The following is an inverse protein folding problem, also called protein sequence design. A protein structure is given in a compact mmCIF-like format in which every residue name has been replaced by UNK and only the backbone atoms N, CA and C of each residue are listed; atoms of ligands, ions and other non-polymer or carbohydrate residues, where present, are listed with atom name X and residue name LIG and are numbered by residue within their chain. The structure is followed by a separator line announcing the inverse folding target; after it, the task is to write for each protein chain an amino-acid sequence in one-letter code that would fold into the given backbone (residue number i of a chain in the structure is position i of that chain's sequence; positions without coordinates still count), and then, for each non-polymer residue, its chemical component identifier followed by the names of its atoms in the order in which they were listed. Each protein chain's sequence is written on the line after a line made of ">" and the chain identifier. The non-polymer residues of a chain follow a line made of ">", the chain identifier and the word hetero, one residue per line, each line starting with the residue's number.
data_IF_076687778551
#
_entry.id   IF_076687778551
#
_cell.length_a   1.000
_cell.length_b   1.000
_cell.length_c   1.000
_cell.angle_alpha   90.00
_cell.angle_beta   90.00
_cell.angle_gamma   90.00
#
_symmetry.space_group_name_H-M   'P 1'
#
loop_
_entity.id
_entity.type
_entity.pdbx_description
1 polymer ?
#
# COMPACT_ATOMS: atom_id res chain seq x y z
N UNK A 1 -13.87 -12.77 3.00
CA UNK A 1 -14.78 -11.46 2.69
C UNK A 1 -14.49 -9.86 3.12
N UNK A 2 -14.68 -8.74 2.55
CA UNK A 2 -13.87 -7.86 3.59
C UNK A 2 -13.25 -7.23 2.27
N UNK A 3 -12.43 -6.02 2.68
CA UNK A 3 -11.66 -5.02 2.04
C UNK A 3 -10.76 -5.58 0.43
N UNK A 4 -10.44 -6.53 0.57
CA UNK A 4 -9.73 -7.26 -0.68
C UNK A 4 -10.72 -7.50 -1.54
N UNK A 5 -11.75 -7.86 -1.26
CA UNK A 5 -12.71 -8.03 -2.40
C UNK A 5 -13.20 -6.84 -3.27
N UNK A 6 -13.41 -6.27 -2.52
CA UNK A 6 -14.09 -4.54 -2.98
C UNK A 6 -12.68 -3.96 -4.10
N UNK A 7 -11.44 -4.60 -3.19
CA UNK A 7 -10.35 -4.29 -3.92
C UNK A 7 -10.78 -4.38 -5.53
N UNK A 8 -11.04 -5.80 -5.27
CA UNK A 8 -10.77 -6.16 -6.72
C UNK A 8 -11.54 -6.00 -7.50
N UNK A 9 -12.35 -5.08 -7.06
CA UNK A 9 -13.60 -4.13 -8.39
C UNK A 9 -12.91 -3.04 -8.67
N UNK A 10 -11.90 -2.94 -8.09
CA UNK A 10 -10.72 -1.66 -8.58
C UNK A 10 -10.37 -1.53 -9.84
N UNK A 11 -10.66 -1.07 -10.91
CA UNK A 11 -10.12 -1.40 -12.23
C UNK A 11 -8.69 -1.07 -12.06
N UNK A 12 -7.92 -2.09 -12.76
CA UNK A 12 -6.38 -2.02 -12.73
C UNK A 12 -5.30 -2.35 -11.14
N UNK A 13 -6.52 -2.72 -10.31
CA UNK A 13 -5.91 -3.19 -8.80
C UNK A 13 -4.98 -4.76 -9.00
N UNK A 14 -5.43 -5.65 -9.89
CA UNK A 14 -4.80 -6.52 -10.11
C UNK A 14 -3.41 -6.83 -10.81
N UNK A 15 -3.61 -5.90 -11.86
CA UNK A 15 -2.61 -5.72 -12.77
C UNK A 15 -1.00 -4.62 -12.11
N UNK A 16 -2.15 -4.36 -11.10
CA UNK A 16 -0.84 -3.40 -10.30
C UNK A 16 -0.21 -4.55 -9.06
N UNK A 17 -0.79 -5.16 -8.81
CA UNK A 17 0.21 -6.11 -7.39
C UNK A 17 0.50 -7.08 -8.17
N UNK A 18 0.33 -7.57 -9.18
CA UNK A 18 1.26 -8.62 -9.67
C UNK A 18 2.55 -7.32 -10.42
N UNK A 19 2.92 -6.06 -10.73
CA UNK A 19 3.46 -5.49 -11.09
C UNK A 19 4.35 -5.10 -10.24
N UNK A 20 3.62 -5.03 -8.69
CA UNK A 20 4.44 -4.63 -7.75
C UNK A 20 5.07 -5.54 -7.17
N UNK A 21 4.81 -7.27 -7.27
CA UNK A 21 4.87 -8.11 -6.79
C UNK A 21 6.57 -8.36 -7.58
N UNK A 22 6.52 -8.04 -9.05
CA UNK A 22 7.49 -8.31 -9.82
C UNK A 22 8.72 -7.28 -9.49
N UNK A 23 8.46 -6.42 -9.62
CA UNK A 23 9.75 -5.27 -9.36
C UNK A 23 9.92 -5.15 -7.74
N UNK A 24 9.06 -5.34 -6.67
CA UNK A 24 9.75 -4.87 -5.55
C UNK A 24 9.65 -5.98 -4.21
N UNK A 25 8.79 -7.38 -4.87
CA UNK A 25 8.56 -8.62 -3.95
C UNK A 25 8.42 -7.95 -2.84
N UNK A 26 7.17 -7.32 -1.89
CA UNK A 26 7.30 -6.93 -0.83
C UNK A 26 6.90 -7.71 -0.19
N UNK A 27 7.44 -7.47 1.06
CA UNK A 27 7.45 -8.62 2.47
C UNK A 27 5.83 -8.56 2.77
N UNK A 28 5.31 -7.35 3.18
CA UNK A 28 4.17 -6.62 3.23
C UNK A 28 3.47 -6.04 2.64
N UNK A 29 2.47 -5.36 2.30
CA UNK A 29 1.68 -4.92 1.62
C UNK A 29 -0.13 -4.87 2.78
N UNK A 30 -0.26 -3.85 2.87
CA UNK A 30 -1.14 -3.58 4.35
C UNK A 30 -2.40 -2.17 3.23
N UNK A 31 -3.43 -2.69 3.45
CA UNK A 31 -4.49 -1.60 2.94
C UNK A 31 -5.06 -0.73 4.65
N UNK A 32 -5.03 0.52 4.29
CA UNK A 32 -5.83 1.09 5.32
C UNK A 32 -6.03 2.14 5.09
N UNK A 33 -6.75 3.16 6.10
CA UNK A 33 -7.63 3.86 5.86
C UNK A 33 -8.76 4.02 5.12
N UNK A 34 -9.71 4.47 4.60
CA UNK A 34 -11.12 4.43 4.70
C UNK A 34 -11.07 2.84 4.15
N UNK A 35 -11.26 2.89 3.08
CA UNK A 35 -11.35 1.75 2.62
C UNK A 35 -11.17 0.16 3.70
N UNK A 36 -9.94 0.28 4.12
CA UNK A 36 -9.92 -0.81 5.44
C UNK A 36 -10.72 -0.76 6.34
N UNK A 37 -11.58 0.07 6.33
CA UNK A 37 -12.71 0.63 7.71
C UNK A 37 -13.83 0.41 6.53
N UNK A 38 -14.17 0.34 5.79
CA UNK A 38 -15.49 -0.11 4.94
C UNK A 38 -16.65 1.47 5.26
N UNK A 39 -15.48 2.16 5.46
CA UNK A 39 -16.00 3.61 5.19
C UNK A 39 -15.94 4.91 4.08
N UNK A 40 -15.53 3.61 2.92
CA UNK A 40 -15.04 4.50 1.48
C UNK A 40 -16.28 4.72 0.80
N UNK A 41 -16.38 5.66 0.26
CA UNK A 41 -17.11 5.87 -1.28
C UNK A 41 -16.61 5.46 -2.60
N UNK A 42 -16.86 4.95 -3.54
CA UNK A 42 -16.26 4.60 -4.62
C UNK A 42 -15.30 5.23 -5.29
N UNK A 43 -15.62 6.82 -5.08
CA UNK A 43 -14.15 7.25 -5.62
C UNK A 43 -13.26 7.52 -4.20
N UNK A 44 -13.19 7.09 -3.35
CA UNK A 44 -12.20 7.02 -2.39
C UNK A 44 -10.15 6.50 -2.55
N UNK A 45 -9.99 7.35 -2.36
CA UNK A 45 -8.38 6.91 -2.83
C UNK A 45 -8.11 5.54 -1.98
N UNK A 46 -7.17 4.84 -3.07
CA UNK A 46 -6.61 3.57 -2.30
C UNK A 46 -5.33 3.91 -1.53
N UNK A 47 -5.27 4.35 -0.10
CA UNK A 47 -4.17 3.96 0.70
C UNK A 47 -3.53 2.73 0.89
N UNK A 48 -2.29 2.57 0.33
CA UNK A 48 -1.42 0.99 0.62
C UNK A 48 -0.29 1.37 1.66
N UNK A 49 0.20 0.80 2.37
CA UNK A 49 1.78 0.67 3.30
C UNK A 49 1.89 -0.45 2.81
N UNK A 50 3.42 -0.26 1.77
CA UNK A 50 4.20 -1.19 1.14
C UNK A 50 5.95 -1.20 1.54
N UNK A 51 6.40 -2.48 2.20
CA UNK A 51 7.10 -2.84 2.74
C UNK A 51 8.31 -3.66 2.21
N UNK A 52 9.43 -3.40 1.66
CA UNK A 52 10.34 -4.05 0.59
C UNK A 52 11.32 -3.30 1.26
N UNK A 53 11.99 -4.48 1.04
CA UNK A 53 14.09 -4.00 1.06
C UNK A 53 14.83 -3.62 -0.30
N UNK A 54 13.66 -3.87 -1.09
CA UNK A 54 14.13 -3.60 -2.71
C UNK A 54 13.85 -1.74 -2.98
N UNK A 55 13.35 -1.44 -1.94
CA UNK A 55 13.63 0.63 -1.25
C UNK A 55 14.66 0.94 -0.66
N UNK A 56 15.45 -0.03 -0.06
CA UNK A 56 16.99 0.55 0.05
C UNK A 56 17.81 1.50 -0.66
N UNK A 57 18.04 2.33 -0.22
CA UNK A 57 18.63 3.71 -1.06
C UNK A 57 18.36 4.72 -1.83
N UNK A 58 17.20 4.16 -1.88
CA UNK A 58 15.76 5.06 -3.18
C UNK A 58 15.57 5.98 -1.97
N UNK A 59 15.35 7.26 -2.59
CA UNK A 59 15.05 8.44 -1.49
C UNK A 59 13.54 8.60 -1.49
N UNK A 60 12.72 8.79 -0.56
CA UNK A 60 11.55 8.58 -0.09
C UNK A 60 10.43 9.29 -1.25
N UNK A 61 10.86 10.20 -1.76
CA UNK A 61 9.87 10.77 -2.38
C UNK A 61 10.02 9.95 -4.04
N UNK A 62 11.27 9.84 -4.22
CA UNK A 62 11.09 8.67 -5.36
C UNK A 62 10.06 7.59 -5.53
N UNK A 63 10.48 6.68 -4.07
CA UNK A 63 10.05 5.72 -4.10
C UNK A 63 8.32 5.88 -4.17
N UNK A 64 7.47 6.47 -4.31
CA UNK A 64 6.10 7.21 -4.00
C UNK A 64 6.16 7.32 -5.84
N UNK A 65 6.76 8.27 -6.12
CA UNK A 65 6.80 8.43 -7.81
C UNK A 65 6.68 7.09 -8.56
N UNK A 66 8.01 6.37 -8.26
CA UNK A 66 8.23 4.75 -8.98
C UNK A 66 6.80 3.30 -8.84
N UNK A 67 6.18 3.92 -7.67
CA UNK A 67 5.01 3.05 -7.20
C UNK A 67 3.98 3.83 -8.23
N UNK A 68 3.59 4.43 -7.75
CA UNK A 68 2.32 5.39 -8.49
C UNK A 68 2.75 5.20 -10.04
N UNK A 69 3.61 5.12 -11.22
CA UNK A 69 3.96 5.09 -11.85
C UNK A 69 2.90 3.65 -12.09
N UNK A 70 3.29 2.48 -12.02
CA UNK A 70 2.84 1.44 -12.41
C UNK A 70 1.10 1.34 -11.93
N UNK A 71 0.46 2.07 -11.40
CA UNK A 71 -1.35 2.42 -11.07
C UNK A 71 -1.52 2.88 -12.10
N UNK A 72 -2.91 2.28 -12.81
CA UNK A 72 -3.49 2.70 -13.49
C UNK A 72 -4.94 2.80 -13.53
N UNK A 73 -5.30 2.57 -12.32
CA UNK A 73 -6.52 2.48 -11.70
C UNK A 73 -7.65 4.15 -12.11
N UNK A 74 -8.82 3.97 -11.48
CA UNK A 74 -9.50 5.16 -11.68
C UNK A 74 -9.92 6.14 -10.44
N UNK A 75 -9.40 5.41 -9.52
CA UNK A 75 -9.16 6.31 -7.99
C UNK A 75 -7.65 6.43 -8.01
N UNK A 76 -6.91 7.18 -7.15
CA UNK A 76 -5.61 7.97 -6.61
C UNK A 76 -5.43 6.78 -5.86
N UNK A 77 -4.33 6.37 -5.78
CA UNK A 77 -3.05 5.57 -5.14
C UNK A 77 -2.46 6.40 -4.02
N UNK A 78 -2.28 5.93 -3.08
CA UNK A 78 -1.61 7.06 -2.03
C UNK A 78 -0.73 5.99 -1.50
N UNK A 79 0.59 5.39 -1.89
CA UNK A 79 1.42 4.52 -1.63
C UNK A 79 2.31 5.11 -0.50
N UNK A 80 2.81 4.11 0.94
CA UNK A 80 3.68 4.59 2.04
C UNK A 80 4.30 3.62 1.59
N UNK A 81 5.81 3.61 1.32
CA UNK A 81 6.76 2.61 0.70
C UNK A 81 8.14 2.81 1.89
N UNK A 82 8.47 1.67 2.58
CA UNK A 82 9.33 1.34 3.76
C UNK A 82 9.77 0.05 3.18
N UNK A 83 11.48 0.40 3.97
CA UNK A 83 12.19 -0.87 3.89
C UNK A 83 11.73 -1.50 5.43
N UNK A 84 12.48 -2.83 5.53
CA UNK A 84 11.61 -3.08 6.74
C UNK A 84 12.21 -2.91 7.92
N UNK A 85 13.38 -2.44 7.88
CA UNK A 85 13.98 -1.71 9.26
C UNK A 85 13.07 -0.58 9.46
N UNK A 86 12.84 0.59 8.52
CA UNK A 86 11.80 1.59 8.44
C UNK A 86 11.00 1.37 8.85
N UNK A 87 10.07 0.27 8.49
CA UNK A 87 8.35 -0.30 8.78
C UNK A 87 8.19 -0.46 10.63
N UNK A 88 9.87 -1.46 10.93
CA UNK A 88 9.62 -1.32 11.98
C UNK A 88 9.96 -0.40 13.20
N UNK A 89 10.37 0.66 13.16
CA UNK A 89 10.92 1.76 13.75
C UNK A 89 9.81 2.34 13.92
N UNK A 90 8.78 2.97 12.49
CA UNK A 90 7.90 4.05 12.55
C UNK A 90 6.69 3.64 13.12
N UNK A 91 6.55 1.85 13.02
CA UNK A 91 4.91 1.14 13.79
C UNK A 91 5.59 1.31 14.80
N UNK A 92 6.47 1.95 15.85
CA UNK A 92 6.40 1.44 16.88
C UNK A 92 6.40 3.29 17.70
N UNK A 93 6.58 4.57 16.52
CA UNK A 93 6.38 5.58 16.60
C UNK A 93 4.38 5.76 16.84
N UNK A 94 3.92 6.96 17.25
CA UNK A 94 2.48 7.71 17.01
C UNK A 94 2.56 8.44 15.66
N UNK A 95 1.86 7.65 14.99
CA UNK A 95 2.23 7.30 13.57
C UNK A 95 1.37 7.56 12.37
N UNK A 96 0.98 7.39 11.60
CA UNK A 96 -0.13 6.71 10.31
C UNK A 96 0.55 5.81 9.89
N UNK A 97 2.06 5.14 10.18
CA UNK A 97 2.42 4.01 10.04
C UNK A 97 1.86 2.99 11.15
N UNK A 98 2.24 3.47 12.30
CA UNK A 98 1.15 2.93 13.72
C UNK A 98 0.16 2.51 13.51
N UNK A 99 -0.61 3.23 13.13
CA UNK A 99 -2.18 3.00 13.08
C UNK A 99 -2.55 2.14 12.04
N UNK A 100 -1.77 2.18 10.57
CA UNK A 100 -1.62 1.55 9.44
C UNK A 100 -0.91 -0.09 9.92
N UNK A 101 -0.39 -0.15 11.13
CA UNK A 101 0.09 -1.91 11.19
C UNK A 101 -0.52 -2.34 12.33
N UNK A 102 -1.55 -1.31 13.04
CA UNK A 102 -2.69 -1.89 13.99
C UNK A 102 -4.10 -2.48 13.40
N UNK A 103 -4.21 -1.47 12.08
CA UNK A 103 -5.57 -1.35 11.72
C UNK A 103 -5.74 -1.55 10.45
N UNK A 104 -4.68 -2.22 9.49
CA UNK A 104 -4.66 -2.18 7.89
C UNK A 104 -4.93 -3.45 7.83
N UNK A 105 -5.42 -3.67 6.51
CA UNK A 105 -5.93 -5.42 6.14
C UNK A 105 -4.70 -5.43 5.00
N UNK A 106 -3.97 -6.62 5.84
CA UNK A 106 -2.96 -7.10 4.75
C UNK A 106 -3.33 -7.99 3.44
N UNK A 107 -2.77 -7.44 2.33
CA UNK A 107 -3.19 -7.73 1.52
C UNK A 107 -2.06 -9.37 0.74
N UNK A 108 -2.76 -10.22 0.28
CA UNK A 108 -2.11 -11.96 -0.56
C UNK A 108 -1.38 -10.95 -1.33
N UNK A 109 -0.20 -11.67 -1.31
CA UNK A 109 0.65 -11.39 -2.58
C UNK A 109 0.85 -12.46 -3.05
#
# INVERSE_FOLDING_TARGET
>A
MGSSQALNQIRGFDRFMVRLKRRYAPSKVLLFGSRARAEHLATSDVDLLIVSDAFEGIPWRLRLQLVVKMWDGDVALEPLCYTEPEFQKRSKEISIVREAARTGVALRM
#
